data_IF_900691331527
#
_entry.id   IF_900691331527
#
_cell.length_a   1.000
_cell.length_b   1.000
_cell.length_c   1.000
_cell.angle_alpha   90.00
_cell.angle_beta   90.00
_cell.angle_gamma   90.00
#
_symmetry.space_group_name_H-M   'P 1'
#
loop_
_entity.id
_entity.type
_entity.pdbx_description
1 polymer ?
#
# COMPACT_ATOMS: atom_id res chain seq x y z
N UNK A 1 25.85 9.40 -31.60
CA UNK A 1 25.07 7.88 -32.30
C UNK A 1 26.09 7.26 -33.34
N UNK A 2 27.26 7.47 -33.02
CA UNK A 2 27.78 6.34 -33.76
C UNK A 2 29.56 5.71 -33.29
N UNK A 3 29.30 5.90 -31.47
CA UNK A 3 30.50 5.16 -30.48
C UNK A 3 29.43 4.68 -29.31
N UNK A 4 28.55 4.58 -29.58
CA UNK A 4 28.13 3.46 -28.48
C UNK A 4 28.08 1.88 -29.20
N UNK A 5 29.17 1.13 -29.45
CA UNK A 5 29.68 -0.13 -29.99
C UNK A 5 28.67 -0.58 -30.06
N UNK A 6 28.19 -1.58 -30.75
CA UNK A 6 27.29 -2.61 -30.84
C UNK A 6 27.73 -3.68 -29.82
N UNK A 7 28.93 -3.95 -29.85
CA UNK A 7 29.75 -4.74 -28.79
C UNK A 7 29.19 -4.54 -27.48
N UNK A 8 28.74 -3.51 -26.97
CA UNK A 8 28.62 -2.92 -25.59
C UNK A 8 27.42 -4.23 -25.47
N UNK A 9 26.28 -3.49 -26.18
CA UNK A 9 24.91 -3.74 -26.04
C UNK A 9 24.33 -5.07 -26.08
N UNK A 10 25.35 -5.94 -26.78
CA UNK A 10 25.35 -7.43 -26.27
C UNK A 10 26.26 -8.41 -25.13
N UNK A 11 26.97 -7.34 -24.40
CA UNK A 11 27.29 -7.59 -23.31
C UNK A 11 26.28 -7.23 -22.15
N UNK A 12 25.48 -6.52 -22.19
CA UNK A 12 24.51 -6.17 -21.20
C UNK A 12 23.84 -7.10 -20.93
N UNK A 13 23.48 -7.61 -19.85
CA UNK A 13 22.32 -8.98 -19.19
C UNK A 13 21.60 -8.54 -18.10
N UNK A 14 21.60 -7.40 -17.45
CA UNK A 14 21.02 -6.74 -16.41
C UNK A 14 21.04 -5.16 -16.76
N UNK A 15 19.79 -4.30 -16.60
CA UNK A 15 19.37 -3.13 -16.36
C UNK A 15 18.29 -2.85 -15.89
N UNK A 16 18.34 -1.56 -14.83
CA UNK A 16 17.81 -0.90 -13.91
C UNK A 16 17.52 0.51 -14.31
N UNK A 17 16.32 0.76 -14.40
CA UNK A 17 16.28 1.93 -14.95
C UNK A 17 14.76 2.40 -14.19
N UNK A 18 15.09 3.24 -13.47
CA UNK A 18 14.03 4.19 -12.48
C UNK A 18 13.68 5.74 -13.30
N UNK A 19 12.97 6.31 -13.95
CA UNK A 19 12.62 7.63 -15.06
C UNK A 19 11.53 8.21 -13.65
N UNK A 20 12.44 9.14 -13.25
CA UNK A 20 11.67 10.27 -12.24
C UNK A 20 11.61 11.05 -13.10
N UNK A 21 10.45 11.97 -12.95
CA UNK A 21 9.74 13.09 -13.77
C UNK A 21 9.48 13.92 -12.71
N UNK A 22 10.80 15.09 -12.84
CA UNK A 22 10.26 16.29 -11.84
C UNK A 22 9.47 17.22 -12.94
N UNK A 23 8.06 16.97 -11.78
CA UNK A 23 7.51 18.38 -12.10
C UNK A 23 7.39 19.06 -13.62
N UNK A 24 6.40 18.67 -14.31
CA UNK A 24 5.50 19.53 -15.39
C UNK A 24 4.35 18.53 -16.02
N UNK A 25 3.06 19.06 -16.01
CA UNK A 25 2.30 17.90 -16.81
C UNK A 25 3.17 18.28 -18.18
N UNK A 26 4.07 17.72 -18.82
CA UNK A 26 3.91 17.86 -20.48
C UNK A 26 2.86 16.43 -20.88
N UNK A 27 2.40 16.50 -22.06
CA UNK A 27 1.71 15.67 -23.04
C UNK A 27 2.45 14.35 -23.10
N UNK A 28 3.40 13.89 -22.54
CA UNK A 28 4.43 12.87 -22.36
C UNK A 28 3.55 11.43 -22.36
N UNK A 29 2.65 11.38 -22.99
CA UNK A 29 2.16 9.78 -22.52
C UNK A 29 2.47 8.61 -23.34
N UNK A 30 3.34 8.80 -24.40
CA UNK A 30 3.69 7.85 -25.25
C UNK A 30 5.06 7.40 -24.79
N UNK A 31 5.99 8.15 -24.26
CA UNK A 31 7.73 8.11 -24.21
C UNK A 31 7.96 6.64 -23.25
N UNK A 32 6.92 6.49 -22.02
CA UNK A 32 7.42 5.49 -21.75
C UNK A 32 7.49 3.92 -22.41
N UNK A 33 6.37 3.66 -22.64
CA UNK A 33 5.84 2.66 -24.07
C UNK A 33 6.72 2.44 -24.74
N UNK A 34 7.44 3.58 -25.83
CA UNK A 34 7.99 3.58 -26.75
C UNK A 34 9.57 3.35 -25.97
N UNK A 35 9.77 4.06 -24.68
CA UNK A 35 11.40 3.67 -24.17
C UNK A 35 11.38 2.28 -23.94
N UNK A 36 10.34 1.37 -23.19
CA UNK A 36 10.26 0.37 -22.80
C UNK A 36 10.64 -1.02 -24.07
N UNK A 37 9.90 -0.35 -24.99
CA UNK A 37 10.18 -1.07 -26.38
C UNK A 37 11.28 -1.19 -26.90
N UNK A 38 12.00 -0.05 -27.02
CA UNK A 38 13.13 0.37 -27.43
C UNK A 38 14.36 -0.36 -26.06
N UNK A 39 14.01 -0.12 -24.83
CA UNK A 39 15.14 -0.95 -24.46
C UNK A 39 14.96 -2.44 -25.01
N UNK A 40 14.03 -2.91 -24.69
CA UNK A 40 13.71 -4.50 -25.48
C UNK A 40 14.36 -4.86 -26.49
N UNK A 41 14.17 -3.50 -27.50
CA UNK A 41 14.66 -4.16 -29.04
C UNK A 41 16.27 -3.71 -28.77
N UNK A 42 16.99 -2.87 -27.82
CA UNK A 42 18.23 -2.54 -27.98
C UNK A 42 19.17 -3.44 -27.49
N UNK A 43 18.63 -4.57 -26.00
CA UNK A 43 19.42 -4.99 -25.31
C UNK A 43 18.84 -6.18 -25.39
N UNK A 44 19.31 -7.14 -26.65
CA UNK A 44 18.81 -8.59 -27.17
C UNK A 44 19.49 -9.71 -25.94
N UNK A 45 20.20 -9.87 -25.52
CA UNK A 45 20.89 -10.30 -24.01
C UNK A 45 20.44 -10.10 -22.75
N UNK A 46 19.62 -9.24 -22.78
CA UNK A 46 18.95 -8.81 -21.57
C UNK A 46 18.38 -9.83 -21.10
N UNK A 47 18.80 -10.33 -19.65
CA UNK A 47 18.07 -11.46 -18.93
C UNK A 47 17.01 -10.78 -17.69
N UNK A 48 17.44 -9.55 -16.68
CA UNK A 48 16.70 -8.95 -15.93
C UNK A 48 16.77 -7.58 -16.63
N UNK A 49 15.37 -6.97 -15.98
CA UNK A 49 15.03 -5.92 -16.35
C UNK A 49 14.03 -5.37 -15.04
N UNK A 50 14.32 -3.85 -14.57
CA UNK A 50 13.74 -3.28 -13.33
C UNK A 50 13.62 -1.49 -14.37
N UNK A 51 12.25 -1.63 -14.43
CA UNK A 51 11.74 -0.71 -14.87
C UNK A 51 10.51 -0.05 -13.75
N UNK A 52 10.78 1.32 -13.14
CA UNK A 52 10.19 2.03 -12.50
C UNK A 52 10.43 3.12 -12.90
N UNK A 53 8.89 4.07 -13.84
CA UNK A 53 8.97 5.68 -13.68
C UNK A 53 7.93 5.53 -12.49
N UNK A 54 8.70 6.82 -11.94
CA UNK A 54 8.02 7.36 -10.66
C UNK A 54 6.98 8.22 -10.39
N UNK A 55 6.83 8.57 -11.16
CA UNK A 55 5.40 9.47 -11.43
C UNK A 55 4.47 9.77 -12.71
N UNK A 56 4.72 9.29 -13.81
CA UNK A 56 4.42 9.64 -14.89
C UNK A 56 2.65 8.62 -15.38
N UNK A 57 1.87 9.99 -15.34
CA UNK A 57 0.48 8.95 -16.09
C UNK A 57 0.63 8.33 -17.30
N UNK A 58 0.14 7.27 -17.94
CA UNK A 58 -0.01 6.87 -19.07
C UNK A 58 -1.57 6.55 -19.39
N UNK A 59 -1.52 7.37 -21.06
CA UNK A 59 -2.38 6.83 -21.82
C UNK A 59 -2.11 4.95 -21.98
N UNK A 60 -3.17 4.47 -21.90
CA UNK A 60 -3.16 3.41 -21.83
C UNK A 60 -2.44 2.18 -22.64
N UNK A 61 -1.42 1.12 -22.71
CA UNK A 61 -0.07 0.37 -23.59
C UNK A 61 -1.80 -0.59 -24.84
N UNK A 62 -2.97 -0.04 -24.69
CA UNK A 62 -3.76 -0.08 -25.53
C UNK A 62 -3.69 0.78 -26.33
N UNK A 63 -3.91 0.67 -27.98
CA UNK A 63 -3.85 1.75 -28.80
C UNK A 63 -2.62 1.88 -29.79
N UNK A 64 -2.62 1.09 -30.96
CA UNK A 64 -1.68 0.88 -32.02
C UNK A 64 -0.27 0.43 -31.91
N UNK A 65 0.49 0.10 -31.35
CA UNK A 65 1.91 -0.71 -30.89
C UNK A 65 1.45 -2.25 -31.25
N UNK A 66 1.81 -2.45 -32.68
CA UNK A 66 1.83 -3.95 -33.33
C UNK A 66 3.00 -4.57 -32.25
N UNK A 67 3.23 -4.89 -30.82
CA UNK A 67 4.10 -5.51 -30.34
C UNK A 67 4.39 -7.28 -30.60
N UNK A 68 3.57 -7.10 -31.99
CA UNK A 68 3.87 -9.04 -32.30
C UNK A 68 5.24 -8.96 -32.70
N UNK A 69 6.03 -8.63 -33.08
CA UNK A 69 7.49 -8.62 -34.11
C UNK A 69 8.39 -8.60 -33.43
N UNK A 70 8.59 -7.52 -32.50
CA UNK A 70 10.01 -7.25 -31.79
C UNK A 70 10.51 -7.10 -30.23
N UNK A 71 10.65 -8.48 -29.57
CA UNK A 71 11.01 -8.14 -28.10
C UNK A 71 11.84 -9.53 -28.05
N UNK A 72 13.29 -9.02 -27.21
CA UNK A 72 13.85 -9.78 -26.45
C UNK A 72 13.49 -11.12 -26.37
N UNK A 73 14.09 -12.25 -26.85
CA UNK A 73 13.74 -13.42 -26.58
C UNK A 73 14.52 -14.27 -25.25
N UNK A 74 15.51 -13.32 -24.81
CA UNK A 74 16.18 -13.74 -23.86
C UNK A 74 15.51 -13.06 -22.08
N UNK A 75 14.53 -12.18 -22.49
CA UNK A 75 14.04 -11.84 -20.61
C UNK A 75 14.14 -12.79 -19.72
N UNK A 76 14.79 -13.22 -18.92
CA UNK A 76 14.73 -14.33 -17.54
C UNK A 76 13.51 -13.74 -16.43
N UNK A 77 13.59 -12.20 -16.04
CA UNK A 77 12.77 -11.21 -14.99
C UNK A 77 12.77 -10.12 -15.24
N UNK A 78 11.75 -9.77 -14.87
CA UNK A 78 11.29 -8.45 -15.27
C UNK A 78 10.38 -7.91 -13.79
N UNK A 79 10.82 -6.25 -13.80
CA UNK A 79 10.44 -5.69 -12.34
C UNK A 79 9.28 -4.65 -13.37
N UNK A 80 8.15 -4.11 -13.03
CA UNK A 80 7.78 -3.19 -13.59
C UNK A 80 6.80 -2.25 -12.56
N UNK A 81 6.42 -0.89 -12.51
CA UNK A 81 5.78 -0.46 -12.09
C UNK A 81 5.03 0.31 -13.09
N UNK A 82 3.46 -0.15 -13.07
CA UNK A 82 2.24 0.12 -13.97
C UNK A 82 1.37 0.94 -13.51
N UNK A 83 0.52 2.08 -13.87
CA UNK A 83 -0.69 2.72 -13.54
C UNK A 83 -1.64 1.72 -13.34
N UNK A 84 -1.56 1.11 -14.43
CA UNK A 84 -2.81 0.19 -14.32
C UNK A 84 -2.33 -1.65 -14.86
N UNK A 85 -3.54 -2.77 -14.28
CA UNK A 85 -3.33 -4.05 -14.55
C UNK A 85 -3.91 -4.10 -16.06
N UNK A 86 -4.67 -3.67 -16.67
CA UNK A 86 -4.35 -3.29 -17.69
C UNK A 86 -3.13 -3.90 -18.87
N UNK A 87 -2.03 -2.65 -18.29
CA UNK A 87 -0.78 -2.37 -18.77
C UNK A 87 -0.47 -3.62 -19.09
N UNK A 88 -0.50 -4.44 -17.61
CA UNK A 88 0.29 -5.89 -16.99
C UNK A 88 -0.18 -6.68 -18.38
N UNK A 89 -1.22 -6.84 -18.76
CA UNK A 89 -2.20 -7.88 -19.96
C UNK A 89 -1.36 -7.88 -21.18
N UNK A 90 -1.40 -6.17 -21.37
CA UNK A 90 -0.63 -5.93 -22.87
C UNK A 90 0.88 -6.49 -22.76
N UNK A 91 1.58 -6.22 -21.75
CA UNK A 91 2.95 -6.54 -21.56
C UNK A 91 3.12 -8.04 -21.55
N UNK A 92 2.10 -9.03 -21.14
CA UNK A 92 2.25 -10.13 -20.88
C UNK A 92 1.66 -10.98 -22.15
N UNK A 93 0.90 -10.65 -23.54
CA UNK A 93 -0.13 -10.84 -24.55
C UNK A 93 0.91 -11.18 -25.61
N UNK A 94 2.59 -11.36 -25.18
CA UNK A 94 3.10 -11.99 -26.77
C UNK A 94 4.39 -11.68 -26.71
N UNK A 95 5.00 -10.67 -26.13
CA UNK A 95 6.57 -10.69 -26.04
C UNK A 95 7.31 -11.43 -25.18
N UNK A 96 7.49 -12.17 -24.54
CA UNK A 96 8.28 -12.25 -23.20
C UNK A 96 8.21 -13.97 -23.30
N UNK A 97 8.35 -14.99 -24.18
CA UNK A 97 8.58 -16.51 -24.32
C UNK A 97 9.27 -17.08 -23.05
N UNK A 98 10.53 -16.42 -22.71
CA UNK A 98 11.30 -17.32 -21.71
C UNK A 98 11.15 -16.38 -20.33
N UNK A 99 10.00 -15.47 -20.53
CA UNK A 99 10.14 -15.12 -18.48
C UNK A 99 9.89 -16.03 -17.81
N UNK A 100 10.57 -15.69 -16.51
CA UNK A 100 10.35 -16.83 -15.43
C UNK A 100 10.07 -15.90 -14.37
N UNK A 101 10.29 -15.30 -14.15
CA UNK A 101 10.07 -13.71 -12.68
C UNK A 101 9.49 -13.05 -13.47
N UNK A 102 8.56 -12.43 -12.95
CA UNK A 102 7.14 -11.04 -12.63
C UNK A 102 6.92 -11.09 -11.46
N UNK A 103 7.31 -9.57 -11.52
CA UNK A 103 6.91 -8.63 -10.88
C UNK A 103 6.33 -7.37 -11.10
N UNK A 104 5.29 -7.12 -10.35
CA UNK A 104 4.55 -5.67 -10.84
C UNK A 104 3.77 -5.05 -9.71
N UNK A 105 4.12 -3.72 -9.54
CA UNK A 105 3.55 -2.81 -8.58
C UNK A 105 2.41 -1.86 -9.36
N UNK A 106 1.24 -1.86 -8.98
CA UNK A 106 0.27 -1.39 -9.65
C UNK A 106 0.06 0.19 -8.58
N UNK A 107 0.39 1.26 -9.35
CA UNK A 107 0.57 2.81 -8.85
C UNK A 107 -0.81 3.61 -8.36
N UNK A 108 -2.19 2.98 -9.17
CA UNK A 108 -3.16 3.78 -9.41
C UNK A 108 -4.23 3.33 -9.17
N UNK A 109 -5.65 3.79 -8.69
CA UNK A 109 -6.76 3.46 -8.43
C UNK A 109 -7.46 2.32 -9.90
N UNK A 110 -7.97 1.06 -10.40
CA UNK A 110 -8.59 0.89 -10.98
C UNK A 110 -9.84 1.21 -10.90
N UNK A 111 -10.73 1.18 -12.28
CA UNK A 111 -12.31 1.07 -12.05
C UNK A 111 -11.98 1.20 -14.09
N UNK A 112 -12.45 0.04 -14.14
CA UNK A 112 -12.49 0.00 -15.75
C UNK A 112 -13.66 -1.53 -16.18
N UNK A 113 -13.90 -0.53 -17.56
CA UNK A 113 -15.16 -1.69 -17.69
C UNK A 113 -14.58 -2.50 -19.05
N UNK A 114 -13.44 -2.36 -19.06
CA UNK A 114 -12.49 -3.59 -19.93
C UNK A 114 -12.96 -5.19 -19.25
N UNK A 115 -13.11 -5.98 -20.56
CA UNK A 115 -13.24 -7.55 -20.49
C UNK A 115 -11.77 -8.40 -21.01
N UNK A 116 -11.11 -8.94 -20.42
CA UNK A 116 -10.07 -9.45 -20.89
C UNK A 116 -10.59 -10.41 -21.90
N UNK A 117 -10.40 -10.70 -22.93
CA UNK A 117 -10.77 -11.46 -23.71
C UNK A 117 -9.56 -12.10 -24.54
N UNK A 118 -8.55 -12.27 -24.25
CA UNK A 118 -7.13 -12.92 -24.42
C UNK A 118 -7.05 -14.15 -23.69
N UNK A 119 -6.46 -15.17 -24.60
CA UNK A 119 -6.00 -16.70 -24.17
C UNK A 119 -5.10 -16.99 -24.09
N UNK A 120 -4.00 -16.36 -24.23
CA UNK A 120 -2.62 -16.56 -24.66
C UNK A 120 -2.05 -17.35 -23.01
N UNK A 121 -1.53 -18.18 -23.24
CA UNK A 121 -1.09 -19.09 -21.81
C UNK A 121 0.42 -18.35 -21.40
N UNK A 122 1.21 -18.20 -20.23
CA UNK A 122 2.18 -17.76 -20.14
C UNK A 122 3.15 -19.03 -19.14
N UNK A 123 3.64 -20.03 -20.05
CA UNK A 123 3.64 -21.39 -19.68
C UNK A 123 5.17 -21.68 -18.85
N UNK A 124 6.48 -20.26 -19.42
CA UNK A 124 7.10 -20.50 -18.39
C UNK A 124 7.36 -19.55 -17.33
N UNK A 125 6.40 -18.78 -16.85
CA UNK A 125 6.26 -18.20 -15.83
C UNK A 125 6.66 -18.88 -14.36
N UNK A 126 7.24 -19.07 -13.29
CA UNK A 126 7.54 -20.02 -12.48
C UNK A 126 7.09 -18.63 -11.01
N UNK A 127 7.52 -17.71 -11.38
CA UNK A 127 6.98 -16.70 -10.40
C UNK A 127 6.50 -15.31 -10.84
N UNK A 128 5.31 -15.05 -9.87
CA UNK A 128 4.83 -13.86 -10.45
C UNK A 128 4.24 -13.04 -8.83
N UNK A 129 4.51 -11.61 -8.75
CA UNK A 129 4.09 -11.21 -7.69
C UNK A 129 3.26 -9.99 -8.15
N UNK A 130 2.40 -9.86 -7.79
CA UNK A 130 1.36 -8.46 -7.88
C UNK A 130 0.91 -8.01 -6.91
N UNK A 131 1.49 -6.40 -6.53
CA UNK A 131 1.16 -5.64 -5.56
C UNK A 131 0.10 -4.52 -6.25
N UNK A 132 -1.05 -4.22 -5.28
CA UNK A 132 -1.85 -2.90 -5.61
C UNK A 132 -1.74 -2.45 -4.00
N UNK A 133 -1.33 -1.32 -4.05
CA UNK A 133 -1.40 0.01 -2.81
C UNK A 133 -2.32 0.34 -2.97
N UNK A 134 -3.34 0.73 -4.15
CA UNK A 134 -4.58 0.99 -3.59
C UNK A 134 -5.84 0.17 -4.31
N UNK A 135 -6.88 0.76 -3.67
CA UNK A 135 -8.25 -0.14 -3.86
C UNK A 135 -8.40 -0.29 -5.63
N UNK A 136 -9.20 -2.28 -5.44
CA UNK A 136 -9.72 -1.80 -7.00
C UNK A 136 -10.49 -2.83 -6.60
N UNK A 137 -11.23 -2.59 -7.81
CA UNK A 137 -12.85 -3.81 -7.97
C UNK A 137 -12.98 -4.37 -9.19
N UNK A 138 -10.95 -4.41 -9.64
CA UNK A 138 -11.20 -5.35 -10.49
C UNK A 138 -10.60 -7.27 -10.72
N UNK A 139 -10.43 -7.49 -9.42
CA UNK A 139 -10.53 -8.89 -8.86
C UNK A 139 -11.12 -10.19 -9.54
N UNK A 140 -12.03 -10.36 -9.59
CA UNK A 140 -13.02 -11.29 -10.42
C UNK A 140 -12.91 -10.95 -11.55
N UNK A 141 -12.70 -9.75 -12.21
CA UNK A 141 -12.74 -9.02 -14.26
C UNK A 141 -11.36 -9.66 -14.68
N UNK A 142 -10.65 -9.29 -13.71
CA UNK A 142 -9.36 -8.45 -14.54
C UNK A 142 -8.09 -10.00 -13.83
N UNK A 143 -7.93 -9.80 -12.38
CA UNK A 143 -7.00 -10.43 -11.71
C UNK A 143 -6.85 -11.94 -11.52
N UNK A 144 -8.13 -12.46 -11.61
CA UNK A 144 -8.72 -14.26 -11.36
C UNK A 144 -8.09 -14.72 -12.81
N UNK A 145 -9.00 -13.70 -13.78
CA UNK A 145 -8.24 -14.35 -15.13
C UNK A 145 -7.54 -14.37 -15.67
N UNK A 146 -6.40 -13.08 -15.17
CA UNK A 146 -4.99 -13.24 -15.21
C UNK A 146 -4.09 -14.03 -14.85
N UNK A 147 -4.67 -14.70 -13.48
CA UNK A 147 -3.96 -15.63 -12.70
C UNK A 147 -4.22 -17.02 -13.45
N UNK A 148 -5.17 -17.20 -13.89
CA UNK A 148 -5.60 -18.75 -14.63
C UNK A 148 -5.05 -19.03 -15.76
N UNK A 149 -4.04 -17.68 -16.28
CA UNK A 149 -3.45 -18.22 -17.50
C UNK A 149 -1.90 -18.46 -17.17
N UNK A 150 -1.31 -18.26 -15.77
CA UNK A 150 -0.40 -18.84 -14.80
C UNK A 150 -0.23 -20.11 -14.66
N UNK A 151 -0.56 -21.08 -15.28
CA UNK A 151 -0.96 -22.57 -14.70
C UNK A 151 0.46 -23.15 -14.24
N UNK A 152 1.66 -23.04 -14.94
CA UNK A 152 3.22 -23.65 -14.47
C UNK A 152 3.52 -22.63 -13.11
N UNK A 153 2.93 -21.40 -12.37
CA UNK A 153 3.63 -21.05 -11.59
C UNK A 153 4.06 -21.81 -10.04
N UNK A 154 4.97 -22.02 -9.46
CA UNK A 154 5.69 -22.29 -8.47
C UNK A 154 5.33 -21.72 -7.77
N UNK A 155 5.71 -20.32 -7.20
CA UNK A 155 5.47 -19.13 -6.51
C UNK A 155 4.50 -17.98 -7.03
N UNK A 156 3.95 -17.67 -6.01
CA UNK A 156 2.52 -16.49 -5.87
C UNK A 156 3.08 -15.74 -4.83
N UNK A 157 2.97 -14.36 -4.50
CA UNK A 157 2.83 -13.32 -4.12
C UNK A 157 1.58 -12.30 -4.36
N UNK A 158 0.59 -12.20 -3.77
CA UNK A 158 -0.80 -11.22 -3.88
C UNK A 158 -1.26 -10.36 -2.80
N UNK A 159 -0.60 -8.83 -2.70
CA UNK A 159 -0.99 -8.06 -2.27
C UNK A 159 -1.90 -7.11 -2.62
N UNK A 160 -3.02 -7.41 -2.08
CA UNK A 160 -4.29 -6.50 -2.82
C UNK A 160 -5.25 -5.74 -1.77
N UNK A 161 -5.66 -4.44 -2.10
CA UNK A 161 -7.06 -4.30 -1.76
C UNK A 161 -8.63 -4.20 -2.55
N UNK A 162 -8.90 -4.90 -2.67
CA UNK A 162 -10.27 -5.39 -2.72
C UNK A 162 -11.42 -4.57 -2.42
N UNK A 163 -12.25 -4.29 -3.79
CA UNK A 163 -13.20 -3.15 -3.58
C UNK A 163 -14.89 -3.82 -3.64
N UNK A 164 -15.58 -3.27 -3.96
CA UNK A 164 -16.93 -3.13 -4.65
C UNK A 164 -17.18 -5.56 -5.31
N UNK A 165 -16.66 -5.75 -4.40
CA UNK A 165 -17.34 -7.29 -4.18
C UNK A 165 -18.71 -7.31 -3.30
N UNK A 166 -19.70 -8.22 -3.74
CA UNK A 166 -20.71 -8.82 -2.19
C UNK A 166 -20.25 -9.31 -1.92
N UNK A 167 -19.17 -9.97 -1.46
CA UNK A 167 -18.67 -10.91 -0.35
C UNK A 167 -16.73 -10.59 -0.28
N UNK A 168 -16.78 -11.06 0.93
CA UNK A 168 -15.30 -11.51 1.42
C UNK A 168 -14.08 -12.04 0.27
N UNK A 169 -13.31 -11.70 0.00
CA UNK A 169 -11.85 -13.43 -0.44
C UNK A 169 -11.67 -13.46 1.17
N UNK A 170 -12.18 -14.68 1.05
CA UNK A 170 -11.89 -15.93 1.88
C UNK A 170 -10.86 -17.34 1.71
N UNK A 171 -11.01 -18.48 2.17
CA UNK A 171 -10.43 -19.49 1.59
C UNK A 171 -11.00 -20.35 0.57
N UNK A 172 -12.31 -20.08 0.50
CA UNK A 172 -12.98 -20.94 -0.72
C UNK A 172 -13.11 -20.01 -1.91
N UNK A 173 -13.06 -19.23 -1.63
CA UNK A 173 -12.89 -18.22 -2.65
C UNK A 173 -10.86 -18.30 -3.87
N UNK A 174 -10.62 -18.62 -3.02
CA UNK A 174 -8.58 -18.22 -2.77
C UNK A 174 -8.56 -20.02 -3.59
N UNK A 175 -9.17 -20.80 -2.80
CA UNK A 175 -9.44 -21.95 -3.16
C UNK A 175 -9.18 -22.35 -4.64
N UNK A 176 -10.98 -22.14 -5.14
CA UNK A 176 -11.64 -22.22 -5.88
C UNK A 176 -10.78 -21.45 -7.25
N UNK A 177 -10.40 -19.82 -7.26
CA UNK A 177 -10.00 -19.20 -8.06
C UNK A 177 -8.71 -19.35 -8.23
N UNK A 178 -7.66 -19.90 -7.23
CA UNK A 178 -6.28 -20.11 -7.50
C UNK A 178 -5.49 -20.97 -7.30
N UNK A 179 -6.10 -21.85 -6.21
CA UNK A 179 -5.23 -23.07 -5.57
C UNK A 179 -5.85 -24.19 -6.88
N UNK A 180 -6.82 -24.27 -6.69
CA UNK A 180 -7.54 -25.73 -7.82
C UNK A 180 -7.06 -25.18 -9.66
N UNK A 181 -6.56 -24.15 -9.35
CA UNK A 181 -5.81 -23.73 -11.23
C UNK A 181 -4.44 -24.14 -11.05
N UNK A 182 -3.99 -23.82 -9.84
CA UNK A 182 -2.28 -23.77 -10.01
C UNK A 182 -1.52 -25.00 -9.94
N UNK A 183 -1.65 -25.99 -10.20
CA UNK A 183 -1.14 -27.88 -9.67
C UNK A 183 0.46 -27.21 -9.29
N UNK A 184 0.87 -26.82 -9.84
CA UNK A 184 2.35 -26.73 -9.65
C UNK A 184 2.73 -25.31 -8.35
N UNK A 185 2.00 -24.31 -8.16
CA UNK A 185 1.83 -23.67 -6.62
C UNK A 185 2.92 -24.40 -5.58
N UNK A 186 3.40 -24.19 -5.07
CA UNK A 186 4.03 -24.90 -4.00
C UNK A 186 4.18 -23.40 -3.32
N UNK A 187 4.01 -22.27 -3.49
CA UNK A 187 4.26 -21.30 -2.26
C UNK A 187 3.46 -19.99 -2.34
N UNK A 188 2.98 -19.74 -1.52
CA UNK A 188 1.58 -18.45 -1.81
C UNK A 188 1.70 -17.79 -1.28
N UNK A 189 2.31 -16.55 -0.96
CA UNK A 189 2.39 -15.44 0.03
C UNK A 189 1.21 -14.44 -0.34
N UNK A 190 0.34 -13.97 0.56
CA UNK A 190 -0.50 -12.98 0.23
C UNK A 190 -1.14 -12.25 1.61
N UNK A 191 -1.74 -10.60 1.31
CA UNK A 191 -2.04 -10.10 2.00
C UNK A 191 -3.22 -9.31 0.92
N UNK A 192 -4.84 -9.85 1.52
CA UNK A 192 -5.84 -9.48 1.13
C UNK A 192 -6.67 -8.55 1.92
N UNK A 193 -6.58 -7.10 1.34
CA UNK A 193 -7.75 -6.83 2.57
C UNK A 193 -9.09 -6.30 1.10
N UNK A 194 -10.25 -7.43 1.61
CA UNK A 194 -11.34 -7.05 0.71
C UNK A 194 -12.70 -6.66 1.66
N UNK A 195 -13.11 -5.53 1.36
CA UNK A 195 -14.42 -4.37 1.65
C UNK A 195 -15.73 -4.84 0.67
N UNK A 196 -16.33 -4.74 1.47
CA UNK A 196 -17.76 -4.95 0.74
C UNK A 196 -18.59 -4.24 1.48
N UNK A 197 -19.87 -4.19 0.57
CA UNK A 197 -21.03 -3.57 0.96
C UNK A 197 -21.95 -4.23 1.68
N UNK A 198 -22.41 -3.35 2.81
CA UNK A 198 -23.76 -3.80 3.96
C UNK A 198 -24.93 -3.57 3.36
N UNK A 199 -25.02 -4.17 2.27
CA UNK A 199 -26.83 -4.35 1.36
C UNK A 199 -27.58 -4.97 3.21
N UNK A 200 -28.64 -4.76 2.80
CA UNK A 200 -29.69 -4.81 3.97
C UNK A 200 -29.69 -6.90 4.37
N UNK A 201 -29.01 -7.05 4.21
CA UNK A 201 -28.56 -8.89 4.93
C UNK A 201 -28.13 -8.86 6.29
N UNK A 202 -28.73 -9.03 7.27
CA UNK A 202 -28.09 -9.28 8.58
C UNK A 202 -27.38 -10.43 9.11
N UNK A 203 -26.71 -11.06 8.19
CA UNK A 203 -25.99 -12.48 8.48
C UNK A 203 -24.40 -12.35 8.32
N UNK A 204 -23.67 -11.62 8.88
CA UNK A 204 -22.55 -11.05 8.46
C UNK A 204 -21.37 -11.70 8.93
N UNK A 205 -20.16 -12.59 8.53
CA UNK A 205 -19.51 -13.74 9.03
C UNK A 205 -18.37 -13.42 9.69
N UNK A 206 -18.58 -13.75 11.18
CA UNK A 206 -18.08 -13.08 12.01
C UNK A 206 -15.92 -13.53 11.65
N UNK A 207 -15.14 -13.21 12.14
CA UNK A 207 -13.67 -13.59 12.00
C UNK A 207 -13.76 -15.08 12.60
N UNK A 208 -14.02 -15.63 13.41
CA UNK A 208 -14.00 -16.94 13.55
C UNK A 208 -14.95 -17.74 12.73
N UNK A 209 -15.85 -17.10 11.93
CA UNK A 209 -16.61 -18.31 11.09
C UNK A 209 -15.70 -17.68 9.71
N UNK A 210 -14.77 -16.61 8.95
CA UNK A 210 -13.53 -16.37 7.87
C UNK A 210 -12.17 -17.54 8.26
N UNK A 211 -11.95 -17.33 9.64
CA UNK A 211 -10.79 -17.72 10.02
C UNK A 211 -10.77 -19.82 9.82
N UNK A 212 -12.47 -20.32 10.17
CA UNK A 212 -12.57 -21.78 10.46
C UNK A 212 -12.66 -22.01 8.49
N UNK A 213 -13.09 -21.00 7.69
CA UNK A 213 -12.43 -21.49 6.13
C UNK A 213 -11.21 -21.57 5.73
N UNK A 214 -10.17 -21.46 6.57
CA UNK A 214 -8.86 -21.86 6.26
C UNK A 214 -8.04 -22.94 6.81
N UNK A 215 -9.13 -23.44 7.69
CA UNK A 215 -8.61 -25.08 8.34
C UNK A 215 -7.88 -25.71 7.75
N UNK A 216 -8.70 -25.79 6.25
CA UNK A 216 -7.82 -26.94 5.47
C UNK A 216 -7.08 -26.18 4.19
N UNK A 217 -6.46 -24.83 4.59
CA UNK A 217 -5.46 -24.34 3.44
C UNK A 217 -4.14 -24.56 4.13
N UNK A 218 -3.18 -25.74 3.33
CA UNK A 218 -1.88 -25.91 3.76
C UNK A 218 -1.37 -24.82 3.41
N UNK A 219 -1.24 -23.91 3.21
CA UNK A 219 -0.39 -22.84 3.18
C UNK A 219 0.51 -22.53 4.95
N UNK A 220 0.84 -21.55 5.06
CA UNK A 220 1.98 -20.82 5.89
C UNK A 220 0.56 -20.45 6.98
N UNK A 221 0.52 -20.49 8.51
CA UNK A 221 -0.29 -19.65 8.86
C UNK A 221 -0.80 -18.40 8.68
N UNK A 222 -2.33 -18.72 8.18
CA UNK A 222 -2.86 -17.61 7.86
C UNK A 222 -3.74 -16.75 9.07
N UNK A 223 -3.70 -15.28 9.01
CA UNK A 223 -3.92 -14.75 10.11
C UNK A 223 -5.45 -13.74 8.94
N UNK A 224 -6.32 -13.35 9.78
CA UNK A 224 -7.79 -12.45 9.36
C UNK A 224 -8.06 -12.07 10.40
N UNK A 225 -8.74 -11.23 10.30
CA UNK A 225 -9.66 -10.07 10.82
C UNK A 225 -10.58 -9.76 10.29
N UNK A 226 -12.00 -9.20 11.03
CA UNK A 226 -13.09 -8.83 9.95
C UNK A 226 -13.63 -7.76 11.01
N UNK A 227 -13.71 -6.25 10.10
CA UNK A 227 -14.42 -5.52 10.86
C UNK A 227 -15.77 -5.15 10.15
N UNK A 228 -16.95 -4.51 10.78
CA UNK A 228 -18.05 -3.97 10.40
C UNK A 228 -17.79 -2.29 10.30
N UNK A 229 -18.41 -1.50 9.49
CA UNK A 229 -18.46 -0.31 9.46
C UNK A 229 -20.30 0.80 9.30
N UNK A 230 -21.17 -0.13 10.36
CA UNK A 230 -22.55 0.12 10.16
C UNK A 230 -22.86 1.34 9.48
N UNK A 231 -22.17 2.49 10.14
CA UNK A 231 -22.32 4.01 9.20
C UNK A 231 -21.99 4.46 8.03
N UNK A 232 -20.94 3.37 7.62
CA UNK A 232 -19.89 3.76 6.36
C UNK A 232 -21.37 2.29 5.72
N UNK A 233 -21.94 1.62 5.90
CA UNK A 233 -22.66 0.41 5.41
C UNK A 233 -21.35 -0.77 4.63
N UNK A 234 -20.27 -0.63 5.53
CA UNK A 234 -19.07 -1.60 4.89
C UNK A 234 -19.08 -2.29 6.29
N UNK A 235 -18.39 -3.45 5.05
CA UNK A 235 -17.34 -4.65 5.80
C UNK A 235 -16.20 -4.61 5.50
N UNK A 236 -14.93 -4.68 5.94
CA UNK A 236 -13.39 -4.83 6.06
C UNK A 236 -13.10 -6.50 6.58
N UNK A 237 -12.46 -7.32 5.21
CA UNK A 237 -12.34 -8.49 5.90
C UNK A 237 -10.34 -8.68 5.42
N UNK A 238 -9.47 -8.75 6.04
CA UNK A 238 -8.24 -8.85 6.26
C UNK A 238 -7.29 -10.21 6.20
N UNK A 239 -7.07 -10.58 5.10
CA UNK A 239 -6.32 -11.93 5.48
C UNK A 239 -5.11 -12.06 4.66
N UNK A 240 -4.21 -12.77 5.43
CA UNK A 240 -3.12 -12.66 5.18
C UNK A 240 -2.08 -14.26 5.43
N UNK A 241 -0.78 -14.52 4.56
CA UNK A 241 0.20 -15.31 5.23
C UNK A 241 0.94 -15.01 6.35
N UNK A 242 1.26 -15.74 7.31
CA UNK A 242 1.82 -15.36 7.77
C UNK A 242 3.52 -15.71 8.00
N UNK A 243 4.62 -15.38 7.79
CA UNK A 243 5.00 -13.83 8.39
C UNK A 243 4.69 -12.81 7.40
N UNK A 244 4.35 -11.66 7.95
CA UNK A 244 3.80 -10.66 7.11
C UNK A 244 4.83 -9.56 6.69
N UNK A 245 5.41 -9.81 5.09
CA UNK A 245 6.37 -9.04 4.52
C UNK A 245 5.63 -7.98 3.55
N UNK A 246 4.74 -7.37 3.64
CA UNK A 246 4.45 -6.45 3.06
C UNK A 246 5.36 -4.87 3.71
N UNK A 247 5.77 -3.64 3.17
CA UNK A 247 6.00 -2.70 3.75
C UNK A 247 4.89 -1.66 4.24
N UNK A 248 3.80 -1.98 3.48
CA UNK A 248 2.80 -1.56 4.11
C UNK A 248 1.41 -2.40 4.84
N UNK A 249 1.01 -1.48 5.92
CA UNK A 249 -0.44 -2.18 6.16
C UNK A 249 -1.46 -1.17 6.31
N UNK A 250 -2.39 -1.37 5.74
CA UNK A 250 -3.49 -0.47 5.59
C UNK A 250 -4.68 -0.56 6.18
N UNK A 251 -5.89 0.86 6.50
CA UNK A 251 -7.25 0.16 7.41
C UNK A 251 -7.24 -0.59 8.35
N UNK A 252 -5.50 -0.73 9.25
CA UNK A 252 -5.79 -1.10 10.88
C UNK A 252 -6.96 -0.37 11.81
N UNK A 253 -7.91 -1.41 12.14
CA UNK A 253 -8.88 -1.28 13.45
C UNK A 253 -8.83 -1.27 14.27
N UNK A 254 -9.64 -1.22 15.59
CA UNK A 254 -9.36 -1.43 16.95
C UNK A 254 -9.72 -2.68 16.76
N UNK A 255 -9.74 -3.98 16.11
CA UNK A 255 -9.81 -5.13 16.62
C UNK A 255 -8.49 -5.97 15.98
N UNK A 256 -7.81 -4.82 15.27
CA UNK A 256 -6.53 -5.89 15.03
C UNK A 256 -5.64 -5.86 16.69
N UNK A 257 -5.37 -7.44 16.69
CA UNK A 257 -4.84 -7.83 18.46
C UNK A 257 -3.51 -7.71 18.29
N UNK A 258 -2.72 -7.21 17.50
CA UNK A 258 -1.24 -7.03 17.55
C UNK A 258 -0.55 -7.73 17.08
N UNK A 259 0.51 -8.13 17.17
CA UNK A 259 1.33 -9.07 16.46
C UNK A 259 2.57 -8.43 16.41
N UNK A 260 3.90 -9.67 15.69
CA UNK A 260 5.20 -8.19 15.44
C UNK A 260 5.62 -8.46 14.19
N UNK A 261 5.31 -7.24 12.95
CA UNK A 261 5.16 -6.77 11.92
C UNK A 261 6.84 -6.44 11.28
N UNK A 262 7.80 -7.15 11.06
CA UNK A 262 9.61 -6.06 11.32
C UNK A 262 9.79 -5.63 9.73
N UNK A 263 8.73 -5.82 8.88
CA UNK A 263 8.76 -5.99 7.26
C UNK A 263 7.71 -3.94 7.19
N UNK A 264 6.83 -3.98 8.09
CA UNK A 264 6.16 -2.80 7.80
C UNK A 264 6.89 -1.65 7.84
N UNK A 265 6.51 -0.40 7.19
CA UNK A 265 7.08 0.91 7.29
C UNK A 265 6.43 2.01 7.31
N UNK A 266 4.78 1.77 6.87
CA UNK A 266 4.13 2.39 6.36
C UNK A 266 2.46 2.09 6.85
N UNK A 267 1.88 2.37 7.87
CA UNK A 267 0.85 2.14 8.22
C UNK A 267 -0.40 3.32 8.32
N UNK A 268 -1.33 2.64 7.82
CA UNK A 268 -3.03 3.39 7.77
C UNK A 268 -4.22 2.78 9.38
N UNK A 269 -4.49 3.75 10.36
CA UNK A 269 -5.67 3.76 10.88
C UNK A 269 -6.84 4.06 10.52
N UNK A 270 -7.76 3.41 10.73
CA UNK A 270 -9.27 3.76 10.44
C UNK A 270 -10.58 2.70 11.33
N UNK A 271 -11.07 3.72 11.82
CA UNK A 271 -12.68 3.18 12.48
C UNK A 271 -13.41 3.91 12.58
N UNK A 272 -14.84 3.40 12.94
CA UNK A 272 -15.66 4.32 13.09
C UNK A 272 -16.09 4.52 14.67
N UNK A 273 -15.33 3.48 15.63
CA UNK A 273 -14.97 3.50 16.87
C UNK A 273 -13.72 4.22 17.61
N UNK A 274 -13.71 5.29 18.55
CA UNK A 274 -12.56 5.92 18.87
C UNK A 274 -11.78 4.70 19.22
N UNK A 275 -10.21 4.93 18.70
CA UNK A 275 -9.28 4.73 18.69
C UNK A 275 -8.30 5.09 20.82
N UNK A 276 -8.53 4.35 21.23
CA UNK A 276 -7.75 4.44 22.84
C UNK A 276 -5.93 4.49 22.95
N UNK A 277 -5.61 4.73 24.22
CA UNK A 277 -4.56 5.09 24.28
C UNK A 277 -3.88 3.63 24.15
N UNK A 278 -4.20 2.62 24.66
CA UNK A 278 -3.64 1.57 24.79
C UNK A 278 -3.82 0.40 23.27
N UNK A 279 -4.31 1.18 21.99
CA UNK A 279 -4.55 1.17 20.74
C UNK A 279 -3.39 1.30 20.19
N UNK A 280 -2.80 2.93 20.42
CA UNK A 280 -1.90 3.41 20.24
C UNK A 280 -0.61 2.65 20.61
N UNK A 281 -0.60 2.27 21.61
CA UNK A 281 0.72 1.81 22.67
C UNK A 281 0.98 0.15 21.83
N UNK A 282 -0.23 -0.68 21.36
CA UNK A 282 -0.31 -1.68 20.76
C UNK A 282 0.53 -1.61 19.02
N UNK A 283 -0.19 -0.15 18.42
CA UNK A 283 0.73 -0.09 17.43
C UNK A 283 1.84 0.29 17.80
N UNK A 284 2.33 0.57 18.31
CA UNK A 284 4.62 0.81 18.85
C UNK A 284 4.43 -0.16 19.06
N UNK A 285 4.08 -1.32 19.46
CA UNK A 285 4.79 -2.52 19.79
C UNK A 285 4.83 -3.63 18.27
N UNK A 286 4.05 -3.15 17.63
CA UNK A 286 3.51 -4.43 16.73
C UNK A 286 4.12 -3.90 15.34
N UNK A 287 4.80 -2.43 15.25
CA UNK A 287 5.49 -1.91 14.02
C UNK A 287 6.90 -1.06 14.80
N UNK A 288 7.52 -1.45 15.37
CA UNK A 288 8.58 -1.44 15.78
C UNK A 288 9.73 -0.59 14.53
N UNK A 289 9.31 -0.66 14.05
CA UNK A 289 10.02 0.02 12.92
C UNK A 289 9.55 1.08 11.61
N UNK A 290 8.13 1.31 12.18
CA UNK A 290 7.17 2.16 11.19
C UNK A 290 8.23 3.74 11.20
N UNK A 291 7.95 3.84 9.77
CA UNK A 291 8.20 5.19 9.53
C UNK A 291 7.06 5.80 9.14
N UNK A 292 6.13 5.80 8.84
CA UNK A 292 4.98 6.41 8.25
C UNK A 292 3.60 6.14 9.46
N UNK A 293 2.89 6.96 9.73
CA UNK A 293 2.05 6.76 10.29
C UNK A 293 0.65 7.56 9.72
N UNK A 294 -0.84 7.27 9.37
CA UNK A 294 -1.38 7.84 8.88
C UNK A 294 -3.08 7.43 9.64
N UNK A 295 -4.23 8.67 10.30
CA UNK A 295 -4.53 8.75 11.40
C UNK A 295 -5.86 8.88 10.44
N UNK A 296 -6.69 8.22 10.64
CA UNK A 296 -7.84 8.94 9.94
C UNK A 296 -9.46 8.36 10.96
N UNK A 297 -9.42 9.24 12.02
CA UNK A 297 -10.50 8.89 12.81
C UNK A 297 -10.83 10.10 13.45
N UNK A 298 -12.22 10.81 13.10
CA UNK A 298 -12.79 12.22 13.64
C UNK A 298 -13.67 11.59 14.82
N UNK A 299 -13.50 10.17 15.43
CA UNK A 299 -14.55 9.94 17.00
C UNK A 299 -13.50 10.76 18.08
N UNK A 300 -14.15 11.11 19.09
CA UNK A 300 -13.72 11.53 20.48
C UNK A 300 -13.30 10.12 20.93
N UNK A 301 -11.73 10.62 21.57
CA UNK A 301 -11.64 8.98 22.65
C UNK A 301 -12.43 9.11 24.13
N UNK A 302 -12.91 8.28 24.61
CA UNK A 302 -13.52 8.03 25.78
C UNK A 302 -12.94 8.35 27.01
N UNK A 303 -11.19 7.75 26.68
CA UNK A 303 -10.43 7.65 27.89
C UNK A 303 -9.41 9.00 28.06
N UNK A 304 -9.95 10.08 28.32
CA UNK A 304 -9.15 10.91 27.69
C UNK A 304 -7.74 11.34 29.39
N UNK A 305 -6.74 10.59 28.48
CA UNK A 305 -5.57 10.64 29.44
C UNK A 305 -5.21 12.18 30.80
N UNK A 306 -6.16 13.01 29.82
CA UNK A 306 -5.53 14.88 30.25
C UNK A 306 -6.79 15.23 31.53
N UNK A 307 -7.31 14.01 31.72
CA UNK A 307 -8.04 14.19 33.23
C UNK A 307 -7.71 13.87 34.68
N UNK A 308 -6.83 14.28 35.00
CA UNK A 308 -6.05 14.05 36.49
C UNK A 308 -7.22 12.96 37.34
N UNK A 309 -7.33 11.94 36.92
CA UNK A 309 -7.19 10.61 37.97
C UNK A 309 -5.61 10.36 38.29
N UNK A 310 -5.35 10.47 39.52
CA UNK A 310 -4.38 11.18 40.42
C UNK A 310 -3.27 9.66 40.29
N UNK A 311 -4.09 8.10 39.40
CA UNK A 311 -3.37 7.14 40.09
C UNK A 311 -3.26 6.07 38.54
N UNK A 312 -3.36 6.83 37.08
CA UNK A 312 -3.22 5.78 36.22
C UNK A 312 -1.52 6.72 35.34
N UNK A 313 -0.63 5.66 35.68
CA UNK A 313 0.70 6.28 35.16
C UNK A 313 -0.07 5.18 33.58
N UNK A 314 -0.19 5.59 32.71
CA UNK A 314 -0.33 5.59 31.43
C UNK A 314 1.84 5.31 30.83
N UNK A 315 1.78 4.31 30.06
CA UNK A 315 2.98 4.10 29.55
C UNK A 315 3.55 5.18 28.37
N UNK A 316 4.52 6.04 28.24
CA UNK A 316 4.57 6.81 27.59
C UNK A 316 4.95 6.49 26.26
N UNK A 317 4.38 6.69 24.78
CA UNK A 317 4.29 5.64 23.52
C UNK A 317 5.63 6.40 22.96
N UNK A 318 6.60 5.55 22.31
CA UNK A 318 7.78 5.99 21.52
C UNK A 318 7.29 5.37 20.35
N UNK A 319 7.85 6.33 19.24
CA UNK A 319 7.77 6.02 18.02
C UNK A 319 9.11 6.17 17.37
N UNK A 320 10.41 5.26 17.50
CA UNK A 320 11.58 5.50 17.01
C UNK A 320 12.21 5.60 15.92
N UNK A 321 11.67 5.32 14.57
CA UNK A 321 11.68 5.63 13.61
C UNK A 321 10.91 6.02 12.67
N UNK A 322 9.44 7.02 13.66
CA UNK A 322 8.88 7.47 12.61
C UNK A 322 9.18 8.97 12.08
N UNK A 323 9.09 9.06 10.67
CA UNK A 323 9.33 9.90 9.80
C UNK A 323 8.13 10.98 9.61
N UNK A 324 7.27 10.23 9.18
CA UNK A 324 5.62 11.21 8.82
C UNK A 324 4.41 10.34 9.55
N UNK A 325 3.76 11.82 10.30
CA UNK A 325 2.51 11.64 10.76
C UNK A 325 1.64 12.62 9.93
N UNK A 326 0.37 11.89 9.84
CA UNK A 326 -0.45 12.40 9.11
C UNK A 326 -1.98 12.34 9.78
N UNK A 327 -2.44 13.40 10.46
CA UNK A 327 -3.45 14.11 11.44
C UNK A 327 -4.33 14.56 10.96
N UNK A 328 -4.35 15.18 9.71
CA UNK A 328 -5.65 15.42 8.66
C UNK A 328 -6.61 16.22 8.73
N UNK A 329 -7.47 14.64 9.00
CA UNK A 329 -9.08 13.81 8.84
C UNK A 329 -8.88 13.04 10.27
N UNK A 330 -8.47 13.85 11.64
CA UNK A 330 -8.34 13.55 12.64
C UNK A 330 -9.71 14.43 13.98
N UNK A 331 -10.04 13.61 15.03
CA UNK A 331 -10.50 14.21 16.57
C UNK A 331 -9.12 15.44 16.74
N UNK A 332 -9.52 16.02 17.52
CA UNK A 332 -8.57 17.32 18.42
C UNK A 332 -7.77 16.13 19.68
N UNK A 333 -8.35 15.11 19.61
CA UNK A 333 -7.68 14.74 21.24
C UNK A 333 -6.80 13.39 20.55
N UNK A 334 -6.39 12.99 19.07
CA UNK A 334 -5.18 12.94 18.65
C UNK A 334 -4.59 13.29 18.30
N UNK A 335 -4.71 14.72 17.87
CA UNK A 335 -3.79 15.87 18.27
C UNK A 335 -2.72 15.87 19.78
N UNK A 336 -3.75 15.78 20.84
CA UNK A 336 -3.38 15.75 22.23
C UNK A 336 -1.88 14.20 22.36
N UNK A 337 -3.07 13.24 21.83
CA UNK A 337 -2.43 11.97 21.75
C UNK A 337 -0.77 12.44 21.17
N UNK A 338 -0.59 12.45 20.35
CA UNK A 338 0.74 13.07 19.63
C UNK A 338 1.77 13.97 19.93
N UNK A 339 0.93 15.51 20.23
CA UNK A 339 1.62 16.68 20.30
C UNK A 339 1.79 16.43 21.96
N UNK A 340 1.50 15.96 22.96
CA UNK A 340 1.62 16.10 24.39
C UNK A 340 3.18 14.92 24.48
N UNK A 341 4.01 15.71 25.57
CA UNK A 341 4.87 14.67 25.39
C UNK A 341 4.68 13.86 26.50
N UNK A 342 4.07 13.92 27.22
CA UNK A 342 3.09 13.21 28.08
C UNK A 342 2.55 11.66 27.96
N UNK A 343 1.91 11.57 26.88
CA UNK A 343 1.61 10.85 26.11
C UNK A 343 2.16 9.88 25.14
N UNK A 344 2.93 10.96 23.90
CA UNK A 344 3.68 10.20 22.98
C UNK A 344 5.10 10.93 23.08
N UNK A 345 6.40 10.49 23.03
CA UNK A 345 7.14 10.70 22.42
C UNK A 345 7.81 10.85 21.29
N UNK A 346 8.02 11.74 20.80
CA UNK A 346 8.54 11.58 18.89
C UNK A 346 9.85 11.65 18.73
N UNK A 347 9.82 11.27 17.78
CA UNK A 347 11.74 11.58 17.55
C UNK A 347 11.81 12.71 16.86
N UNK A 348 13.21 12.97 16.58
CA UNK A 348 13.42 14.28 15.99
C UNK A 348 13.20 14.03 14.21
N UNK A 349 13.24 15.14 13.81
CA UNK A 349 12.87 15.60 12.12
C UNK A 349 11.40 15.03 11.49
N UNK A 350 10.81 14.53 12.60
CA UNK A 350 9.45 13.99 11.61
C UNK A 350 8.89 15.32 11.21
N UNK A 351 8.11 14.83 9.95
CA UNK A 351 7.28 15.45 9.17
C UNK A 351 6.09 15.77 9.45
N UNK A 352 5.05 16.62 9.47
CA UNK A 352 3.49 16.29 9.98
C UNK A 352 2.18 16.99 9.24
N UNK A 353 1.66 16.18 8.86
CA UNK A 353 -0.05 16.95 8.40
C UNK A 353 -0.93 16.97 9.04
N UNK A 354 -1.27 18.23 9.39
CA UNK A 354 -2.25 18.57 10.43
C UNK A 354 -3.81 19.63 10.23
N UNK A 355 -4.67 19.68 10.66
CA UNK A 355 -5.65 20.67 10.56
C UNK A 355 -5.24 21.81 11.79
N UNK A 356 -5.14 22.95 10.88
CA UNK A 356 -4.51 24.30 11.34
C UNK A 356 -5.45 24.34 12.61
N UNK A 357 -6.72 24.45 12.70
CA UNK A 357 -7.92 25.28 13.57
C UNK A 357 -7.87 24.28 14.84
N UNK A 358 -8.04 22.69 14.68
CA UNK A 358 -7.78 21.84 15.85
C UNK A 358 -6.18 22.22 16.53
N UNK A 359 -5.27 21.97 15.82
CA UNK A 359 -3.92 22.26 16.04
C UNK A 359 -3.73 23.82 17.25
N UNK A 360 -4.07 24.55 16.49
CA UNK A 360 -4.36 26.13 17.63
C UNK A 360 -4.95 25.59 18.80
N UNK A 361 -5.88 25.51 18.47
CA UNK A 361 -7.53 24.62 19.76
C UNK A 361 -6.62 24.19 20.87
N UNK A 362 -5.58 22.80 20.64
CA UNK A 362 -5.07 22.01 21.19
C UNK A 362 -3.48 22.47 21.86
N UNK A 363 -2.68 23.61 21.12
CA UNK A 363 -2.07 23.83 21.78
C UNK A 363 -2.13 25.30 22.62
N UNK A 364 -3.21 25.88 22.25
CA UNK A 364 -3.58 27.24 23.14
C UNK A 364 -3.14 28.19 22.41
N UNK A 365 -3.36 28.42 21.20
CA UNK A 365 -2.65 29.73 20.29
C UNK A 365 -1.00 29.14 20.19
N UNK A 366 -0.39 28.03 19.79
CA UNK A 366 0.59 28.03 20.26
C UNK A 366 1.84 28.52 21.41
N UNK A 367 0.83 28.07 22.23
CA UNK A 367 1.54 28.65 23.77
C UNK A 367 1.58 27.85 24.54
N UNK A 368 1.06 26.89 24.97
CA UNK A 368 0.80 25.40 25.41
C UNK A 368 2.37 24.65 25.79
N UNK A 369 2.73 24.85 26.70
CA UNK A 369 4.25 24.08 27.34
C UNK A 369 4.17 22.52 26.64
N UNK A 370 3.14 21.83 27.68
CA UNK A 370 3.28 20.63 27.10
C UNK A 370 2.92 19.96 26.28
N UNK A 371 2.82 20.66 24.69
CA UNK A 371 3.12 20.80 23.40
C UNK A 371 4.29 20.82 22.95
N UNK A 372 5.56 21.43 23.68
CA UNK A 372 6.45 22.58 22.74
C UNK A 372 7.42 21.81 22.80
N UNK A 373 7.75 20.43 23.84
CA UNK A 373 8.41 19.28 23.37
C UNK A 373 8.71 18.40 22.05
N UNK A 374 7.22 17.89 21.78
CA UNK A 374 7.39 17.29 20.28
C UNK A 374 6.93 18.46 19.17
N UNK A 375 6.76 19.49 19.41
CA UNK A 375 6.37 20.64 18.54
C UNK A 375 8.06 21.12 18.14
N UNK A 376 8.77 21.21 18.67
CA UNK A 376 9.97 21.61 18.80
C UNK A 376 11.02 20.72 17.98
N UNK A 377 10.73 19.03 17.70
CA UNK A 377 11.15 18.34 16.93
C UNK A 377 10.58 18.08 15.45
N UNK A 378 9.92 18.66 15.18
CA UNK A 378 9.34 18.63 13.91
C UNK A 378 9.99 19.48 12.52
N UNK A 379 10.51 18.41 11.77
CA UNK A 379 11.20 19.04 10.40
C UNK A 379 10.19 19.67 9.44
N UNK A 380 9.27 19.37 9.08
CA UNK A 380 7.85 20.04 8.18
C UNK A 380 6.55 19.85 9.15
N UNK A 381 6.13 21.11 8.78
CA UNK A 381 4.58 21.35 9.07
C UNK A 381 3.77 21.48 8.33
N UNK A 382 2.86 20.40 7.60
CA UNK A 382 1.60 20.90 6.39
C UNK A 382 0.23 21.29 7.30
N UNK A 383 -0.19 22.42 7.39
CA UNK A 383 -1.29 22.86 7.74
C UNK A 383 -2.86 22.83 6.86
N UNK A 384 -3.68 22.09 7.03
CA UNK A 384 -4.82 21.80 6.05
C UNK A 384 -5.76 23.22 6.48
N UNK A 385 -6.62 23.90 5.99
CA UNK A 385 -7.06 24.75 6.14
C UNK A 385 -6.99 26.07 6.49
N UNK A 386 -5.73 26.24 6.23
CA UNK A 386 -4.91 27.44 6.77
C UNK A 386 -6.05 29.00 6.33
N UNK A 387 -5.44 29.44 7.75
CA UNK A 387 -5.98 31.36 7.42
C UNK A 387 -5.41 32.13 7.44
N UNK A 388 -4.48 32.25 8.80
CA UNK A 388 -3.58 33.30 9.25
C UNK A 388 -2.52 32.62 10.22
N UNK A 389 -1.36 32.49 10.10
CA UNK A 389 -0.15 32.48 11.20
C UNK A 389 0.00 33.37 12.13
N UNK A 390 0.20 32.76 13.25
CA UNK A 390 0.55 34.10 14.39
C UNK A 390 2.06 34.07 13.92
N UNK A 391 2.69 35.38 14.57
CA UNK A 391 4.01 35.56 14.53
C UNK A 391 5.04 34.61 15.33
N UNK A 392 4.42 33.91 16.30
CA UNK A 392 5.17 33.48 17.33
C UNK A 392 5.10 32.08 17.03
N UNK A 393 4.36 31.91 16.08
CA UNK A 393 4.16 30.22 15.41
C UNK A 393 5.43 29.64 14.98
N UNK A 394 6.43 30.30 14.61
CA UNK A 394 7.76 29.92 14.37
C UNK A 394 8.81 29.54 15.58
N UNK A 395 8.50 30.22 17.06
CA UNK A 395 9.13 30.00 17.89
C UNK A 395 8.41 28.77 18.89
N UNK A 396 7.45 28.22 18.02
CA UNK A 396 6.57 26.70 18.39
C UNK A 396 7.09 25.59 17.75
N UNK A 397 7.50 26.29 16.92
CA UNK A 397 8.32 25.22 15.47
C UNK A 397 9.57 25.35 15.20
N UNK A 398 10.23 25.50 16.00
CA UNK A 398 11.78 26.41 15.72
C UNK A 398 12.83 25.41 14.59
N UNK A 399 12.76 24.37 14.07
CA UNK A 399 13.12 23.65 13.60
C UNK A 399 12.04 23.55 12.00
N UNK A 400 10.91 23.86 12.27
CA UNK A 400 10.25 23.09 10.91
C UNK A 400 9.63 24.23 9.79
N UNK A 401 10.37 23.81 8.98
CA UNK A 401 9.70 24.31 7.31
C UNK A 401 8.04 24.32 7.22
N UNK A 402 7.51 25.66 7.44
CA UNK A 402 6.15 25.52 7.26
C UNK A 402 5.90 26.41 5.70
N UNK A 403 4.96 25.56 4.86
CA UNK A 403 4.57 26.68 3.64
C UNK A 403 3.43 27.72 3.97
#
# INVERSE_FOLDING_TARGET
ETFFSWTLKNQISVLVIDISANGQRTSTEDVNVLLFIHILTMFPNLRYLNFGPSSIWYQQLSYDAQLSTIISSSLLELHVCLPDLIDCLYLLDGCFNQLRTLHVNITFTMSSNSTINNKEKLPNLRFFSLRSDWDTDCYDKLIVPLLNRMLNLEELNLFLQVTGRQKFVDSEDLKKNIIDHMSRLNKFKFSICSTIQLDNELDFPSNENIQKTFRDFKANQIISYVDYFPKARQGQCHIYSYPYKSKNYYKITNSFPGGLFEFVRDISLYDERPFEHEFFLRISRSFPYMEKLTLINRKQQNNKQCRKSKNQNFSIITYPHLIQLDLHKTHKDYHRQFLFDITTCLPDNVRVCMDYRLTKKVTHNFRRNITRNNCSKLSYVFFYYKSEFPEHLKDYFPRARIP
#
